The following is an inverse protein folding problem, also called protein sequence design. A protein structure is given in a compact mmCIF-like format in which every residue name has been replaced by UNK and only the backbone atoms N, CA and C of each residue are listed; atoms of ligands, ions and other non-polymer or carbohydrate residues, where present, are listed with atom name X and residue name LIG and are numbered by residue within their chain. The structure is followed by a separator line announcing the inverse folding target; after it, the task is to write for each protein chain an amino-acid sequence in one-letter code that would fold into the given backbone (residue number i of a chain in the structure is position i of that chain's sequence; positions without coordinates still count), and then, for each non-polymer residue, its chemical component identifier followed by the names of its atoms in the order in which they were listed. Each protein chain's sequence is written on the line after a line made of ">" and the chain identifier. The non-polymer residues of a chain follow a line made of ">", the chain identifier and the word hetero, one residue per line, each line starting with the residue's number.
data_IF_850278429872
#
_entry.id   IF_850278429872
#
_cell.length_a   1.000
_cell.length_b   1.000
_cell.length_c   1.000
_cell.angle_alpha   90.00
_cell.angle_beta   90.00
_cell.angle_gamma   90.00
#
_symmetry.space_group_name_H-M   'P 1'
#
loop_
_entity.id
_entity.type
_entity.pdbx_description
1 polymer ?
#
# COMPACT_ATOMS: atom_id res chain seq x y z
N UNK A 1 -0.41 -9.47 -44.33
CA UNK A 1 -0.06 -8.57 -44.14
C UNK A 1 -1.34 -8.17 -43.57
N UNK A 2 -1.61 -7.36 -42.15
CA UNK A 2 -2.62 -7.32 -41.27
C UNK A 2 -3.21 -5.78 -42.11
N UNK A 3 -3.82 -5.14 -42.32
CA UNK A 3 -4.33 -3.91 -42.55
C UNK A 3 -4.15 -3.20 -41.49
N UNK A 4 -3.29 -2.07 -41.33
CA UNK A 4 -2.81 -1.30 -40.67
C UNK A 4 -4.05 -0.62 -39.51
N UNK A 5 -5.21 -0.91 -40.09
CA UNK A 5 -6.55 -0.87 -39.50
C UNK A 5 -6.50 -1.78 -38.27
N UNK A 6 -6.48 -2.72 -38.57
CA UNK A 6 -6.53 -4.27 -37.71
C UNK A 6 -5.73 -4.10 -36.09
N UNK A 7 -4.36 -3.99 -36.36
CA UNK A 7 -3.60 -4.25 -35.98
C UNK A 7 -3.67 -2.58 -34.47
N UNK A 8 -4.40 -1.52 -35.11
CA UNK A 8 -4.72 -0.08 -34.44
C UNK A 8 -6.27 -0.55 -33.50
N UNK A 9 -7.34 -1.62 -34.40
CA UNK A 9 -8.27 -1.91 -33.23
C UNK A 9 -7.59 -2.45 -32.39
N UNK A 10 -7.01 -3.76 -32.73
CA UNK A 10 -6.66 -4.63 -31.86
C UNK A 10 -5.87 -3.71 -30.50
N UNK A 11 -4.80 -2.65 -30.61
CA UNK A 11 -4.09 -2.48 -29.83
C UNK A 11 -5.48 -1.51 -29.17
N UNK A 12 -5.97 -0.51 -29.94
CA UNK A 12 -7.27 0.44 -29.17
C UNK A 12 -8.31 -0.43 -27.63
N UNK A 13 -8.31 -1.90 -28.64
CA UNK A 13 -8.94 -2.84 -27.72
C UNK A 13 -8.42 -2.94 -26.32
N UNK A 14 -6.93 -3.28 -26.74
CA UNK A 14 -6.03 -3.56 -25.57
C UNK A 14 -6.11 -2.53 -24.52
N UNK A 15 -6.07 -1.34 -25.22
CA UNK A 15 -5.28 -0.31 -24.19
C UNK A 15 -6.82 0.21 -23.24
N UNK A 16 -8.37 -0.28 -24.15
CA UNK A 16 -9.21 -0.14 -23.74
C UNK A 16 -9.52 -0.73 -21.69
N UNK A 17 -8.96 -2.34 -22.37
CA UNK A 17 -8.77 -3.15 -21.34
C UNK A 17 -7.96 -2.59 -19.98
N UNK A 18 -6.87 -2.00 -20.32
CA UNK A 18 -5.98 -1.66 -19.70
C UNK A 18 -6.43 -0.41 -18.61
N UNK A 19 -7.09 0.62 -19.01
CA UNK A 19 -7.97 1.17 -18.12
C UNK A 19 -9.11 0.74 -17.80
N UNK A 20 -9.97 -0.31 -17.90
CA UNK A 20 -10.84 -0.46 -17.35
C UNK A 20 -10.17 -1.45 -16.18
N UNK A 21 -9.06 -2.49 -16.35
CA UNK A 21 -8.60 -2.89 -15.43
C UNK A 21 -8.15 -2.36 -14.28
N UNK A 22 -6.97 -0.94 -14.78
CA UNK A 22 -6.91 0.32 -13.53
C UNK A 22 -8.13 0.67 -12.74
N UNK A 23 -9.33 0.70 -13.85
CA UNK A 23 -10.09 1.81 -13.08
C UNK A 23 -11.09 0.97 -12.23
N UNK A 24 -11.37 -0.44 -11.94
CA UNK A 24 -11.03 -1.23 -11.24
C UNK A 24 -10.68 -1.17 -9.88
N UNK A 25 -8.99 -1.22 -9.97
CA UNK A 25 -8.70 -1.01 -9.10
C UNK A 25 -8.38 0.82 -8.81
N UNK A 26 -8.16 1.58 -8.79
CA UNK A 26 -8.71 2.58 -8.74
C UNK A 26 -10.16 3.31 -8.16
N UNK A 27 -10.87 1.69 -7.72
CA UNK A 27 -12.16 1.63 -7.05
C UNK A 27 -13.30 2.43 -8.03
N UNK A 28 -13.58 2.20 -9.05
CA UNK A 28 -14.35 2.91 -10.17
C UNK A 28 -14.60 4.58 -10.48
N UNK A 29 -12.87 5.39 -10.36
CA UNK A 29 -13.05 6.76 -10.39
C UNK A 29 -13.04 7.73 -11.37
N UNK A 30 -13.05 6.70 -12.88
CA UNK A 30 -13.17 7.06 -13.53
C UNK A 30 -14.58 6.77 -14.37
N UNK A 31 -15.34 7.89 -15.26
CA UNK A 31 -16.78 7.73 -15.51
C UNK A 31 -16.57 7.00 -16.80
N UNK A 32 -17.71 6.55 -17.51
CA UNK A 32 -17.72 5.76 -18.89
C UNK A 32 -17.32 6.64 -19.82
N UNK A 33 -17.24 7.99 -19.97
CA UNK A 33 -17.22 9.14 -20.79
C UNK A 33 -15.60 9.24 -20.26
N UNK A 34 -14.55 9.26 -19.57
CA UNK A 34 -13.74 9.32 -19.24
C UNK A 34 -12.76 8.28 -19.58
N UNK A 35 -13.38 6.69 -19.13
CA UNK A 35 -12.30 6.01 -19.69
C UNK A 35 -12.02 5.68 -21.02
N UNK A 36 -13.48 6.02 -21.81
CA UNK A 36 -13.14 6.24 -23.79
C UNK A 36 -12.64 7.50 -24.05
N UNK A 37 -12.71 8.80 -23.14
CA UNK A 37 -11.42 9.67 -23.77
C UNK A 37 -9.97 9.36 -23.62
N UNK A 38 -9.45 8.48 -22.13
CA UNK A 38 -8.20 8.52 -22.25
C UNK A 38 -7.58 7.27 -23.04
N UNK A 39 -9.03 6.34 -23.18
CA UNK A 39 -8.46 5.11 -24.23
C UNK A 39 -7.98 5.99 -25.93
N UNK A 40 -8.87 6.94 -26.12
CA UNK A 40 -8.78 7.47 -27.55
C UNK A 40 -7.37 8.57 -27.56
N UNK A 41 -6.94 9.19 -26.40
CA UNK A 41 -6.01 9.71 -26.24
C UNK A 41 -4.63 8.84 -26.35
N UNK A 42 -4.72 7.67 -25.62
CA UNK A 42 -3.84 6.67 -25.36
C UNK A 42 -3.70 6.12 -26.93
N UNK A 43 -4.69 6.04 -27.63
CA UNK A 43 -4.26 5.43 -28.91
C UNK A 43 -3.88 6.21 -30.09
N UNK A 44 -4.24 7.39 -29.89
CA UNK A 44 -3.70 8.44 -30.90
C UNK A 44 -2.37 8.80 -30.41
N UNK A 45 -1.47 8.80 -29.20
CA UNK A 45 -0.46 9.00 -28.99
C UNK A 45 0.62 7.65 -28.65
N UNK A 46 -0.01 6.76 -29.02
CA UNK A 46 0.66 5.30 -28.91
C UNK A 46 1.06 5.35 -29.84
N UNK A 47 -0.31 5.05 -30.66
CA UNK A 47 0.04 4.30 -31.92
C UNK A 47 1.03 5.86 -32.93
N UNK A 48 1.36 6.90 -32.84
CA UNK A 48 2.09 8.12 -33.53
C UNK A 48 3.16 7.49 -33.09
N UNK A 49 3.55 7.55 -31.55
CA UNK A 49 4.96 6.97 -30.69
C UNK A 49 5.93 5.81 -30.99
N UNK A 50 5.09 4.41 -31.71
CA UNK A 50 5.16 3.36 -31.81
C UNK A 50 6.09 2.87 -33.17
N UNK A 51 5.64 4.03 -33.91
CA UNK A 51 6.36 3.95 -35.05
C UNK A 51 7.82 4.99 -35.03
N UNK A 52 7.85 5.55 -34.26
CA UNK A 52 9.00 6.21 -33.79
C UNK A 52 10.23 5.82 -32.30
N UNK A 53 9.14 5.76 -31.81
CA UNK A 53 10.08 5.13 -30.28
C UNK A 53 9.82 3.15 -30.19
N UNK A 54 9.26 2.68 -30.71
CA UNK A 54 8.45 1.32 -30.43
C UNK A 54 8.25 0.81 -29.19
N UNK A 55 8.62 -0.19 -29.06
CA UNK A 55 8.11 -0.45 -27.27
C UNK A 55 8.42 0.52 -26.31
N UNK A 56 9.26 2.01 -26.28
CA UNK A 56 9.15 3.17 -25.25
C UNK A 56 7.76 3.54 -25.77
N UNK A 57 6.90 3.53 -26.77
CA UNK A 57 5.39 4.31 -26.67
C UNK A 57 4.54 3.78 -25.05
N UNK A 58 5.08 2.62 -24.68
CA UNK A 58 4.39 2.04 -23.53
C UNK A 58 4.44 2.92 -21.89
N UNK A 59 5.52 3.54 -22.12
CA UNK A 59 5.80 4.81 -21.37
C UNK A 59 4.94 5.94 -21.27
N UNK A 60 4.83 6.22 -22.67
CA UNK A 60 3.41 7.36 -22.95
C UNK A 60 2.40 6.83 -22.18
N UNK A 61 1.79 5.58 -22.88
CA UNK A 61 0.41 5.10 -22.00
C UNK A 61 0.03 5.06 -20.52
N UNK A 62 1.30 4.57 -20.07
CA UNK A 62 1.26 4.82 -18.67
C UNK A 62 1.46 5.84 -18.07
N UNK A 63 2.10 6.52 -18.52
CA UNK A 63 1.97 8.19 -17.72
C UNK A 63 0.44 8.54 -18.21
N UNK A 64 0.14 8.69 -19.29
CA UNK A 64 -1.22 9.00 -19.55
C UNK A 64 -2.54 8.82 -18.97
N UNK A 65 -2.26 7.70 -18.60
CA UNK A 65 -3.06 6.85 -17.19
C UNK A 65 -2.67 7.67 -15.91
N UNK A 66 -1.64 7.60 -15.29
CA UNK A 66 -1.24 7.96 -14.42
C UNK A 66 -1.80 9.61 -14.11
N UNK A 67 -1.82 10.21 -14.93
CA UNK A 67 -1.90 11.79 -15.00
C UNK A 67 -3.30 12.11 -14.90
N UNK A 68 -4.25 11.09 -15.83
CA UNK A 68 -5.48 11.16 -15.50
C UNK A 68 -6.13 10.90 -14.22
N UNK A 69 -5.38 10.04 -13.83
CA UNK A 69 -5.68 9.82 -12.17
C UNK A 69 -5.79 10.60 -11.41
N UNK A 70 -4.49 11.59 -11.76
CA UNK A 70 -4.18 12.43 -10.64
C UNK A 70 -5.16 13.87 -10.82
N UNK A 71 -5.54 13.82 -12.17
CA UNK A 71 -6.66 15.01 -12.70
C UNK A 71 -7.98 14.40 -12.28
N UNK A 72 -8.48 13.70 -11.64
CA UNK A 72 -9.89 12.88 -10.91
C UNK A 72 -9.16 12.77 -9.69
N UNK A 73 -7.99 13.38 -9.09
CA UNK A 73 -8.39 13.54 -7.85
C UNK A 73 -7.84 12.01 -6.90
N UNK A 74 -7.08 11.23 -7.89
CA UNK A 74 -6.38 9.81 -6.96
C UNK A 74 -5.07 10.55 -6.36
N UNK A 75 -4.64 10.59 -5.02
CA UNK A 75 -3.31 11.22 -4.53
C UNK A 75 -2.07 9.98 -5.58
N UNK A 76 -1.19 11.00 -6.28
CA UNK A 76 -0.24 10.45 -7.56
C UNK A 76 0.59 8.85 -6.73
N UNK A 77 0.84 8.61 -5.50
CA UNK A 77 1.35 7.76 -4.98
C UNK A 77 0.19 6.44 -5.47
N UNK A 78 -1.22 6.26 -5.04
CA UNK A 78 -1.86 5.56 -5.31
C UNK A 78 -2.12 5.06 -7.07
N UNK A 79 -2.60 6.48 -7.36
CA UNK A 79 -2.23 6.47 -9.07
C UNK A 79 -1.13 5.49 -10.13
N UNK A 80 0.02 5.59 -9.42
CA UNK A 80 1.28 5.19 -9.84
C UNK A 80 1.00 3.72 -9.56
N UNK A 81 0.34 3.05 -8.49
CA UNK A 81 0.20 1.80 -7.70
C UNK A 81 -0.46 1.15 -8.52
N UNK A 82 -1.79 1.71 -9.12
CA UNK A 82 -2.75 1.13 -9.33
C UNK A 82 -2.58 0.35 -11.26
N UNK A 83 -1.76 1.65 -11.85
CA UNK A 83 -1.41 1.70 -13.28
C UNK A 83 -0.81 0.53 -13.04
N UNK A 84 0.61 0.92 -12.87
CA UNK A 84 1.55 -0.86 -12.15
C UNK A 84 1.06 -1.98 -12.34
N UNK A 85 0.01 -2.04 -11.27
CA UNK A 85 -0.67 -3.43 -10.87
C UNK A 85 -1.14 -3.65 -12.44
N UNK A 86 -1.92 -2.66 -12.61
CA UNK A 86 -2.56 -3.24 -13.93
C UNK A 86 -1.87 -3.69 -14.93
N UNK A 87 -0.95 -2.89 -15.37
CA UNK A 87 -0.36 -3.66 -16.60
C UNK A 87 0.37 -4.90 -16.22
N UNK A 88 0.97 -5.27 -14.87
CA UNK A 88 1.65 -6.32 -14.24
C UNK A 88 0.31 -7.62 -14.27
N UNK A 89 -0.90 -7.34 -13.90
CA UNK A 89 -2.04 -8.17 -14.07
C UNK A 89 -2.17 -8.45 -15.54
N UNK A 90 -2.17 -7.26 -16.65
CA UNK A 90 -2.75 -7.23 -18.09
C UNK A 90 -1.33 -8.07 -18.37
N UNK A 91 0.00 -8.37 -18.80
CA UNK A 91 1.04 -9.23 -18.94
C UNK A 91 0.71 -10.58 -18.44
N UNK A 92 0.40 -10.65 -16.97
CA UNK A 92 0.49 -12.10 -16.79
C UNK A 92 -0.89 -12.51 -17.78
N UNK A 93 -1.99 -12.16 -17.54
CA UNK A 93 -3.14 -12.78 -18.34
C UNK A 93 -2.95 -12.97 -19.73
N UNK A 94 -2.26 -12.19 -20.26
CA UNK A 94 -1.71 -12.39 -22.36
C UNK A 94 -0.74 -13.61 -22.09
N UNK A 95 -0.21 -14.26 -21.46
CA UNK A 95 0.78 -15.12 -21.13
C UNK A 95 -0.09 -16.19 -21.07
N UNK A 96 -0.64 -16.13 -19.75
CA UNK A 96 -2.00 -17.68 -19.28
C UNK A 96 -2.65 -17.77 -20.97
N UNK A 97 -3.15 -16.61 -21.36
CA UNK A 97 -4.40 -17.17 -22.51
C UNK A 97 -3.39 -17.75 -23.64
N UNK A 98 -2.34 -17.32 -23.69
CA UNK A 98 -1.42 -17.85 -24.98
C UNK A 98 -0.78 -18.94 -24.59
N UNK A 99 -0.58 -19.35 -23.67
CA UNK A 99 0.08 -20.57 -23.16
C UNK A 99 -1.11 -21.68 -23.34
N UNK A 100 -2.30 -20.84 -22.44
CA UNK A 100 -3.56 -21.72 -22.46
C UNK A 100 -4.38 -22.47 -23.79
N UNK A 101 -4.25 -21.22 -25.17
CA UNK A 101 -4.86 -21.63 -25.98
C UNK A 101 -3.95 -22.35 -26.76
N UNK A 102 -2.85 -22.12 -26.93
CA UNK A 102 -1.57 -22.90 -27.67
C UNK A 102 -1.52 -24.67 -27.37
N UNK A 103 -1.73 -24.54 -26.04
CA UNK A 103 -2.06 -25.98 -25.28
C UNK A 103 -3.11 -26.69 -25.74
N UNK A 104 -4.27 -26.55 -25.64
CA UNK A 104 -5.84 -26.89 -25.79
C UNK A 104 -6.36 -26.76 -26.89
N UNK A 105 -5.79 -25.79 -27.66
CA UNK A 105 -6.47 -25.97 -28.55
C UNK A 105 -5.40 -25.79 -30.21
N UNK A 106 -3.70 -26.09 -29.75
CA UNK A 106 -2.62 -26.27 -30.95
C UNK A 106 -2.46 -25.11 -31.69
N UNK A 107 -3.13 -24.04 -31.18
CA UNK A 107 -3.01 -22.62 -31.86
C UNK A 107 -2.45 -21.71 -31.66
N UNK A 108 -1.13 -21.20 -31.75
CA UNK A 108 -0.15 -20.39 -31.41
C UNK A 108 -0.56 -18.66 -32.61
N UNK A 109 -0.12 -17.68 -31.83
CA UNK A 109 -0.31 -16.43 -32.46
C UNK A 109 -0.01 -16.17 -33.73
N UNK A 110 1.54 -16.87 -34.07
CA UNK A 110 2.07 -16.79 -35.09
C UNK A 110 1.72 -17.63 -36.32
N UNK A 111 0.36 -18.16 -35.85
CA UNK A 111 0.31 -19.34 -37.00
C UNK A 111 -1.12 -18.54 -37.98
N UNK A 112 -1.30 -17.36 -37.62
CA UNK A 112 -2.01 -16.45 -38.78
C UNK A 112 -1.82 -15.22 -39.09
N UNK A 113 -1.59 -15.17 -40.30
CA UNK A 113 -0.71 -13.98 -40.75
C UNK A 113 -1.44 -13.35 -41.95
N UNK A 114 -2.69 -14.03 -42.93
CA UNK A 114 -3.50 -14.02 -44.29
C UNK A 114 -4.42 -13.26 -44.94
N UNK A 115 -5.79 -13.36 -43.36
CA UNK A 115 -6.75 -13.05 -44.11
C UNK A 115 -7.56 -12.10 -42.97
N UNK A 116 -8.78 -11.66 -43.32
CA UNK A 116 -9.84 -10.34 -42.34
C UNK A 116 -10.25 -12.02 -41.02
N UNK A 117 -10.43 -12.73 -41.63
CA UNK A 117 -11.29 -14.25 -40.95
C UNK A 117 -9.95 -14.38 -39.91
N UNK A 118 -8.90 -14.30 -39.89
CA UNK A 118 -7.84 -15.09 -39.01
C UNK A 118 -7.67 -14.28 -37.89
N UNK A 119 -7.85 -12.52 -38.43
CA UNK A 119 -7.63 -11.20 -37.61
C UNK A 119 -8.51 -11.31 -36.41
N UNK A 120 -10.21 -11.37 -36.83
CA UNK A 120 -11.37 -11.51 -36.34
C UNK A 120 -11.43 -13.14 -35.24
N UNK A 121 -10.04 -13.68 -35.40
CA UNK A 121 -10.38 -15.22 -34.85
C UNK A 121 -9.21 -14.86 -33.97
N UNK A 122 -8.12 -14.05 -34.30
CA UNK A 122 -7.60 -13.54 -32.76
C UNK A 122 -8.28 -12.97 -31.89
N UNK A 123 -8.87 -12.05 -32.23
CA UNK A 123 -9.16 -10.79 -31.49
C UNK A 123 -10.31 -11.54 -30.18
N UNK A 124 -11.29 -12.92 -30.97
CA UNK A 124 -12.27 -13.32 -30.15
C UNK A 124 -10.88 -14.71 -28.64
N UNK A 125 -10.31 -15.19 -29.41
CA UNK A 125 -9.86 -16.61 -28.65
C UNK A 125 -8.51 -16.08 -28.13
N UNK A 126 -7.37 -14.82 -28.18
CA UNK A 126 -6.58 -14.46 -27.82
C UNK A 126 -6.82 -12.97 -26.48
N UNK A 127 -7.01 -11.73 -27.51
CA UNK A 127 -7.48 -10.76 -27.15
C UNK A 127 -8.98 -10.68 -26.00
N UNK A 128 -10.09 -10.80 -26.40
CA UNK A 128 -11.35 -10.80 -25.42
C UNK A 128 -11.13 -11.82 -24.37
N UNK A 129 -10.40 -12.93 -24.03
CA UNK A 129 -9.83 -13.81 -22.95
C UNK A 129 -8.91 -13.41 -21.83
N UNK A 130 -8.28 -12.69 -22.98
CA UNK A 130 -7.09 -11.75 -22.20
C UNK A 130 -8.03 -10.69 -21.05
N UNK A 131 -8.56 -9.89 -22.00
CA UNK A 131 -9.24 -8.99 -21.08
C UNK A 131 -10.42 -8.99 -20.00
N UNK A 132 -10.98 -10.54 -20.04
CA UNK A 132 -11.75 -11.00 -19.07
C UNK A 132 -10.89 -11.34 -18.00
N UNK A 133 -9.79 -12.58 -18.11
CA UNK A 133 -8.96 -12.46 -17.37
C UNK A 133 -8.35 -11.68 -16.25
N UNK A 134 -7.73 -10.64 -16.84
CA UNK A 134 -7.20 -9.52 -16.48
C UNK A 134 -8.28 -8.96 -15.39
N UNK A 135 -9.61 -8.73 -15.72
CA UNK A 135 -10.46 -7.84 -15.30
C UNK A 135 -10.89 -9.00 -14.10
N UNK A 136 -10.82 -9.82 -13.77
CA UNK A 136 -11.15 -10.70 -13.03
C UNK A 136 -10.37 -10.88 -12.29
N UNK A 137 -8.95 -10.61 -12.33
CA UNK A 137 -7.77 -10.85 -11.09
C UNK A 137 -7.90 -9.13 -10.52
N UNK A 138 -7.75 -8.20 -11.40
CA UNK A 138 -8.33 -6.66 -10.70
C UNK A 138 -9.55 -6.86 -9.79
N UNK A 139 -10.38 -7.73 -10.03
CA UNK A 139 -11.13 -7.81 -8.81
C UNK A 139 -10.77 -8.08 -7.48
N UNK A 140 -10.36 -9.26 -7.62
CA UNK A 140 -9.45 -10.33 -6.72
C UNK A 140 -8.57 -9.32 -5.89
N UNK A 141 -7.68 -8.70 -6.93
CA UNK A 141 -6.68 -7.62 -6.12
C UNK A 141 -7.22 -6.25 -5.50
N UNK A 142 -8.18 -5.83 -6.32
CA UNK A 142 -9.31 -4.02 -5.79
C UNK A 142 -9.66 -4.89 -3.90
N UNK A 143 -9.89 -6.32 -3.86
CA UNK A 143 -10.83 -6.87 -2.81
C UNK A 143 -9.57 -7.13 -1.75
N UNK A 144 -8.39 -7.24 -2.20
CA UNK A 144 -7.23 -7.67 -1.45
C UNK A 144 -6.72 -6.04 -0.74
N UNK A 145 -6.69 -5.21 -1.87
CA UNK A 145 -6.50 -3.74 -1.80
C UNK A 145 -7.31 -2.91 -0.56
N UNK A 146 -8.77 -3.54 -0.92
CA UNK A 146 -9.23 -2.37 0.34
C UNK A 146 -9.61 -3.32 1.38
N UNK A 147 -8.79 -4.22 1.73
CA UNK A 147 -8.95 -4.04 3.59
C UNK A 147 -8.20 -3.16 4.16
N UNK A 148 -8.85 -3.21 5.42
CA UNK A 148 -8.37 -2.15 6.82
C UNK A 148 -6.56 -2.35 6.42
N UNK A 149 -6.41 -3.21 6.97
CA UNK A 149 -4.57 -3.70 6.91
C UNK A 149 -3.82 -3.06 5.70
N UNK A 150 -4.53 -3.76 4.66
CA UNK A 150 -3.37 -3.13 2.87
C UNK A 150 -3.51 -1.72 2.81
N UNK A 151 -4.42 -0.69 3.26
CA UNK A 151 -4.42 0.43 3.77
C UNK A 151 -3.77 1.29 4.14
N UNK A 152 -3.15 0.50 5.46
CA UNK A 152 -2.25 1.02 6.68
C UNK A 152 -0.85 0.74 6.47
N UNK A 153 -0.58 -0.51 6.07
CA UNK A 153 0.46 -0.53 5.02
C UNK A 153 1.08 -0.05 3.71
N UNK A 154 0.37 0.05 2.74
CA UNK A 154 0.85 0.69 2.12
C UNK A 154 1.36 2.43 2.29
N UNK A 155 0.43 2.81 3.00
CA UNK A 155 0.64 4.49 3.80
C UNK A 155 1.82 4.68 4.28
N UNK A 156 2.27 3.70 4.90
CA UNK A 156 3.69 3.80 5.89
C UNK A 156 4.91 3.08 5.20
N UNK A 157 4.75 2.22 4.50
CA UNK A 157 5.60 1.73 3.22
C UNK A 157 5.63 1.74 1.77
N UNK A 158 5.17 3.90 1.46
CA UNK A 158 4.88 3.96 0.01
C UNK A 158 5.98 3.39 -0.86
N UNK A 159 7.39 4.22 -0.43
CA UNK A 159 8.63 4.02 -1.09
C UNK A 159 8.75 2.79 -1.89
N UNK A 160 9.01 2.01 -0.72
CA UNK A 160 9.34 0.50 -0.67
C UNK A 160 8.32 -0.33 -1.49
N UNK A 161 6.91 -0.12 -1.71
CA UNK A 161 6.08 -0.83 -3.07
C UNK A 161 6.41 -0.05 -3.71
N UNK A 162 6.18 0.90 -4.21
CA UNK A 162 6.81 1.50 -5.06
C UNK A 162 8.12 0.66 -6.02
N UNK A 163 9.00 0.79 -5.27
CA UNK A 163 10.27 0.14 -5.77
C UNK A 163 10.04 -1.38 -6.39
N UNK A 164 9.38 -1.98 -5.42
CA UNK A 164 9.12 -3.17 -5.66
C UNK A 164 8.26 -3.43 -7.06
N UNK A 165 7.57 -2.46 -6.94
CA UNK A 165 6.32 -2.73 -8.43
C UNK A 165 7.49 -2.58 -9.82
N UNK A 166 7.91 -1.45 -9.42
CA UNK A 166 9.42 -1.10 -10.53
C UNK A 166 9.95 -2.33 -10.64
N UNK A 167 10.71 -3.06 -10.02
CA UNK A 167 11.81 -3.89 -9.97
C UNK A 167 11.05 -4.88 -11.09
N UNK A 168 10.04 -5.32 -10.35
CA UNK A 168 9.13 -6.53 -11.04
C UNK A 168 8.47 -6.12 -12.45
N UNK A 169 7.94 -4.74 -12.81
CA UNK A 169 7.87 -4.11 -13.97
C UNK A 169 8.95 -4.55 -15.01
N UNK A 170 10.21 -4.01 -14.95
CA UNK A 170 10.91 -3.78 -15.01
C UNK A 170 11.89 -5.29 -15.50
N UNK A 171 12.11 -5.87 -14.78
CA UNK A 171 11.82 -7.61 -14.77
C UNK A 171 11.46 -8.30 -15.87
N UNK A 172 9.86 -7.74 -16.24
CA UNK A 172 9.21 -8.54 -16.58
C UNK A 172 9.32 -8.31 -18.67
N UNK A 173 8.95 -6.75 -18.31
CA UNK A 173 9.52 -6.19 -19.48
C UNK A 173 11.19 -6.62 -19.71
N UNK A 174 11.99 -6.87 -19.10
CA UNK A 174 13.16 -7.53 -19.47
C UNK A 174 12.96 -8.91 -20.12
N UNK A 175 12.20 -9.69 -19.38
CA UNK A 175 12.23 -11.00 -19.94
C UNK A 175 11.12 -11.41 -21.53
N UNK A 176 10.30 -10.40 -21.63
CA UNK A 176 10.02 -9.72 -23.24
C UNK A 176 10.64 -9.87 -24.44
N UNK A 177 11.96 -8.86 -23.73
CA UNK A 177 12.67 -8.49 -24.90
C UNK A 177 13.49 -9.46 -24.81
N UNK A 178 14.24 -10.10 -23.92
CA UNK A 178 14.75 -11.59 -24.13
C UNK A 178 14.29 -12.24 -24.71
N UNK A 179 12.67 -12.71 -24.71
CA UNK A 179 11.91 -13.60 -25.49
C UNK A 179 12.06 -13.42 -27.37
N UNK A 180 11.84 -11.89 -27.13
CA UNK A 180 11.62 -11.37 -28.83
C UNK A 180 12.80 -11.70 -29.04
N UNK A 181 13.82 -11.04 -28.66
CA UNK A 181 15.44 -11.19 -29.24
C UNK A 181 16.29 -12.44 -29.61
N UNK A 182 15.62 -13.40 -28.85
CA UNK A 182 16.53 -15.00 -28.70
C UNK A 182 15.39 -15.53 -29.44
N UNK A 183 14.10 -15.34 -29.95
CA UNK A 183 12.96 -16.24 -30.71
C UNK A 183 12.93 -17.36 -29.90
N UNK A 184 12.94 -17.26 -28.54
CA UNK A 184 12.68 -18.49 -28.40
C UNK A 184 11.11 -19.22 -28.59
N UNK A 185 11.37 -20.60 -28.35
CA UNK A 185 10.04 -21.76 -28.99
C UNK A 185 8.72 -20.94 -27.73
N UNK A 186 7.59 -21.24 -27.78
CA UNK A 186 6.71 -20.78 -27.21
C UNK A 186 6.65 -22.06 -25.88
N UNK A 187 7.21 -23.11 -25.77
CA UNK A 187 7.18 -23.99 -24.61
C UNK A 187 7.90 -23.21 -23.66
N UNK A 188 8.69 -22.41 -23.98
CA UNK A 188 9.47 -21.59 -23.06
C UNK A 188 8.53 -20.41 -22.15
N UNK A 189 7.12 -20.10 -22.79
CA UNK A 189 6.31 -19.02 -22.25
C UNK A 189 5.12 -19.56 -20.94
N UNK A 190 5.47 -21.10 -20.60
CA UNK A 190 5.43 -22.02 -19.30
C UNK A 190 6.04 -21.62 -18.94
N UNK A 191 7.41 -21.63 -18.48
CA UNK A 191 8.24 -20.74 -17.86
C UNK A 191 7.84 -19.59 -17.44
N UNK A 192 8.20 -18.81 -18.29
CA UNK A 192 7.69 -17.69 -17.57
C UNK A 192 6.64 -17.19 -17.37
N UNK A 193 5.42 -17.99 -17.12
CA UNK A 193 4.09 -17.67 -16.17
C UNK A 193 4.55 -18.05 -14.85
N UNK A 194 5.38 -19.44 -14.51
CA UNK A 194 6.00 -19.85 -13.13
C UNK A 194 7.11 -18.57 -12.66
N UNK A 195 7.95 -18.33 -13.35
CA UNK A 195 8.68 -16.89 -13.13
C UNK A 195 7.71 -15.50 -12.92
N UNK A 196 6.93 -15.17 -13.54
CA UNK A 196 5.97 -14.07 -13.43
C UNK A 196 5.08 -14.17 -11.72
N UNK A 197 4.65 -15.70 -12.06
CA UNK A 197 3.78 -15.59 -10.49
C UNK A 197 4.56 -16.02 -9.28
N UNK A 198 5.56 -16.49 -9.66
CA UNK A 198 7.12 -16.36 -8.51
C UNK A 198 7.23 -15.06 -8.27
N UNK A 199 7.38 -14.07 -9.02
CA UNK A 199 7.53 -12.62 -8.98
C UNK A 199 6.50 -11.73 -7.63
N UNK A 200 5.17 -11.98 -8.70
CA UNK A 200 3.80 -11.87 -7.82
C UNK A 200 4.02 -12.55 -6.07
N UNK A 201 4.05 -13.74 -6.05
CA UNK A 201 4.33 -14.32 -4.80
C UNK A 201 5.24 -13.74 -4.40
N UNK A 202 6.44 -13.54 -4.45
CA UNK A 202 7.20 -12.59 -3.80
C UNK A 202 6.97 -11.28 -3.06
N UNK A 203 6.36 -10.44 -3.81
CA UNK A 203 5.83 -9.24 -3.66
C UNK A 203 4.81 -9.56 -2.84
N UNK A 204 3.50 -10.61 -2.68
CA UNK A 204 2.98 -10.70 -1.93
C UNK A 204 2.97 -11.12 -0.24
N UNK A 205 4.07 -11.55 -0.53
CA UNK A 205 4.98 -12.30 1.06
C UNK A 205 5.73 -10.98 1.56
N UNK A 206 6.82 -10.21 0.76
CA UNK A 206 7.22 -8.91 1.15
C UNK A 206 6.14 -8.05 1.95
N UNK A 207 4.76 -7.80 1.29
CA UNK A 207 3.84 -6.94 1.31
C UNK A 207 3.26 -7.64 3.29
N UNK A 208 3.43 -8.81 2.73
CA UNK A 208 2.65 -9.74 4.38
C UNK A 208 3.44 -9.38 5.07
N UNK A 209 4.68 -8.90 5.16
CA UNK A 209 5.53 -9.30 6.58
C UNK A 209 5.55 -7.68 6.62
N UNK A 210 5.68 -6.80 5.97
CA UNK A 210 5.34 -4.87 5.95
C UNK A 210 3.91 -4.74 6.60
N UNK A 211 3.12 -5.30 6.42
CA UNK A 211 1.97 -5.10 7.13
C UNK A 211 1.51 -5.56 8.61
N UNK A 212 2.41 -6.98 8.92
CA UNK A 212 2.84 -7.07 9.99
C UNK A 212 3.50 -6.24 11.10
N UNK A 213 4.75 -5.80 10.01
CA UNK A 213 5.80 -5.19 10.71
C UNK A 213 4.81 -3.80 11.54
N UNK A 214 4.13 -3.19 10.58
CA UNK A 214 3.06 -2.51 10.84
C UNK A 214 2.47 -2.25 12.01
N UNK A 215 1.68 -3.53 12.31
CA UNK A 215 0.74 -3.40 13.24
C UNK A 215 1.48 -4.16 14.73
N UNK A 216 2.90 -4.68 14.30
CA UNK A 216 3.81 -4.70 15.39
C UNK A 216 3.97 -3.52 16.27
N UNK A 217 4.59 -2.39 15.22
CA UNK A 217 5.41 -0.89 15.45
C UNK A 217 3.81 -0.56 16.17
N UNK A 218 2.94 -0.23 16.04
CA UNK A 218 1.79 0.25 16.44
C UNK A 218 1.73 -0.22 17.61
N UNK A 219 1.58 -1.14 17.93
CA UNK A 219 1.05 -1.91 19.18
C UNK A 219 2.41 -1.91 20.15
N UNK A 220 3.81 -1.64 19.68
CA UNK A 220 5.03 -0.86 20.64
C UNK A 220 4.63 0.37 21.52
N UNK A 221 4.04 1.23 19.85
CA UNK A 221 4.21 2.81 20.20
C UNK A 221 3.55 2.91 21.42
N UNK A 222 2.14 1.98 21.29
CA UNK A 222 0.76 2.45 22.43
C UNK A 222 1.66 1.63 23.54
N UNK A 223 2.05 0.63 23.51
CA UNK A 223 2.94 0.14 25.05
C UNK A 223 4.19 0.62 25.58
N UNK A 224 4.67 1.78 24.88
CA UNK A 224 5.34 2.64 25.54
C UNK A 224 4.83 3.85 26.02
N UNK A 225 3.93 3.70 25.39
CA UNK A 225 2.86 5.55 25.57
C UNK A 225 2.14 5.15 27.24
N UNK A 226 2.11 3.85 27.35
CA UNK A 226 1.29 3.43 28.32
C UNK A 226 2.17 3.11 29.34
N UNK A 227 3.26 2.58 29.37
CA UNK A 227 4.88 2.57 30.26
C UNK A 227 5.02 4.29 30.87
N UNK A 228 4.85 4.93 29.83
CA UNK A 228 5.32 6.48 30.41
C UNK A 228 4.58 7.17 31.10
N UNK A 229 3.18 6.62 31.00
CA UNK A 229 1.99 6.89 31.98
C UNK A 229 2.16 6.59 33.05
N UNK A 230 2.18 5.22 33.32
CA UNK A 230 2.40 4.20 34.42
C UNK A 230 3.71 5.15 35.05
N UNK A 231 5.13 5.43 34.49
CA UNK A 231 6.06 5.84 35.46
C UNK A 231 5.79 7.26 35.79
N UNK A 232 4.80 8.11 35.20
CA UNK A 232 5.02 9.09 35.99
C UNK A 232 3.58 8.89 37.14
N UNK A 233 2.59 8.03 37.22
CA UNK A 233 1.88 7.56 38.26
C UNK A 233 2.64 7.71 39.38
N UNK A 234 3.60 6.29 39.20
CA UNK A 234 4.42 6.11 40.12
C UNK A 234 5.04 7.05 40.87
N UNK A 235 5.67 7.77 40.13
CA UNK A 235 6.64 9.05 40.25
C UNK A 235 5.79 9.87 41.26
N UNK A 236 4.75 9.90 40.76
CA UNK A 236 3.61 11.02 42.15
C UNK A 236 3.23 10.23 43.39
N UNK A 237 3.00 9.34 43.09
CA UNK A 237 2.72 7.98 44.55
C UNK A 237 3.99 8.53 45.33
N UNK A 238 5.05 8.03 44.83
CA UNK A 238 6.55 8.20 45.39
C UNK A 238 6.58 9.99 46.04
N UNK A 239 6.25 10.85 45.68
CA UNK A 239 6.22 12.14 46.08
C UNK A 239 5.50 12.58 47.23
N UNK A 240 4.04 11.71 46.73
CA UNK A 240 2.89 11.81 48.02
C UNK A 240 3.58 11.03 49.02
N UNK A 241 3.93 9.71 49.04
CA UNK A 241 4.23 8.58 50.30
C UNK A 241 5.26 9.55 51.01
N UNK A 242 6.33 10.35 50.28
CA UNK A 242 7.81 11.28 50.94
C UNK A 242 7.18 11.91 51.67
N UNK A 243 5.93 12.84 51.10
CA UNK A 243 5.49 13.95 51.27
C UNK A 243 4.55 13.53 52.91
N UNK A 244 3.75 12.62 52.77
CA UNK A 244 2.77 11.51 53.98
C UNK A 244 3.80 11.32 55.24
N UNK A 245 4.97 10.87 55.03
CA UNK A 245 6.22 10.78 55.46
C UNK A 245 6.61 11.69 56.62
N UNK A 246 6.98 12.17 55.98
CA UNK A 246 7.25 14.14 56.03
C UNK A 246 6.66 14.26 57.18
N UNK A 247 5.43 14.51 56.61
CA UNK A 247 4.11 14.69 57.65
C UNK A 247 3.59 14.64 58.79
N UNK A 248 3.78 12.91 58.37
CA UNK A 248 3.93 12.24 59.94
C UNK A 248 4.99 12.39 60.65
N UNK A 249 6.37 12.84 60.70
CA UNK A 249 7.09 12.87 61.29
C UNK A 249 7.25 14.54 61.77
N UNK A 250 7.11 14.77 61.06
CA UNK A 250 6.73 16.48 61.84
C UNK A 250 5.29 16.40 63.14
N UNK A 251 3.85 15.76 62.31
CA UNK A 251 3.58 15.55 63.37
C UNK A 251 3.43 14.82 64.61
N UNK A 252 4.35 13.88 65.15
CA UNK A 252 4.95 13.16 66.41
C UNK A 252 5.84 14.50 66.58
N UNK A 253 6.74 14.72 66.09
CA UNK A 253 7.49 16.01 66.93
C UNK A 253 6.81 17.40 67.41
N UNK A 254 5.79 17.27 67.02
CA UNK A 254 4.42 18.62 67.56
C UNK A 254 3.78 17.97 68.83
N UNK A 255 3.67 16.76 68.55
CA UNK A 255 3.24 15.75 70.17
C UNK A 255 3.94 15.77 71.32
N UNK A 256 5.03 15.52 70.58
CA UNK A 256 6.22 14.90 71.52
C UNK A 256 6.56 16.51 72.20
N UNK A 257 6.93 17.27 71.77
CA UNK A 257 7.33 18.91 72.45
C UNK A 257 6.17 18.99 73.30
N UNK A 258 4.87 19.50 72.69
CA UNK A 258 3.61 19.82 73.65
C UNK A 258 3.27 18.97 74.83
N UNK A 259 3.83 17.20 74.57
CA UNK A 259 3.69 16.53 76.13
C UNK A 259 4.92 16.90 76.58
N UNK A 260 6.46 16.89 76.46
CA UNK A 260 7.27 17.49 77.30
C UNK A 260 7.06 18.68 77.95
N UNK A 261 6.34 19.85 77.44
CA UNK A 261 6.10 20.74 78.17
C UNK A 261 4.79 20.48 79.05
N UNK A 262 4.19 19.67 78.83
CA UNK A 262 3.25 19.65 79.71
C UNK A 262 3.88 18.67 80.83
N UNK A 263 4.61 17.61 80.92
CA UNK A 263 5.37 17.26 82.15
C UNK A 263 5.78 17.56 82.53
N UNK A 264 6.71 18.71 82.05
CA UNK A 264 8.13 19.69 82.47
C UNK A 264 7.13 20.74 83.47
N UNK A 265 5.41 21.05 83.96
CA UNK A 265 4.71 21.52 84.26
C UNK A 265 4.79 23.25 83.77
N UNK A 266 5.44 23.40 82.41
CA UNK A 266 5.68 24.68 82.11
C UNK A 266 4.54 25.50 80.89
N UNK A 267 3.34 26.27 81.76
CA UNK A 267 2.53 26.50 81.14
C UNK A 267 3.20 27.67 80.21
N UNK A 268 3.73 28.76 80.63
CA UNK A 268 3.99 30.01 80.03
C UNK A 268 4.91 29.28 78.68
N UNK A 269 5.66 28.77 78.41
CA UNK A 269 6.21 28.23 77.70
C UNK A 269 5.18 27.51 76.56
N UNK A 270 4.58 26.74 76.86
CA UNK A 270 3.53 25.34 75.99
C UNK A 270 2.58 26.87 75.43
N UNK A 271 2.43 27.92 76.12
CA UNK A 271 1.39 29.06 75.20
C UNK A 271 2.24 29.58 74.44
N UNK A 272 3.56 29.97 74.56
CA UNK A 272 4.29 30.68 73.82
C UNK A 272 4.25 29.51 72.53
N UNK A 273 4.45 28.22 72.76
CA UNK A 273 4.86 27.59 71.71
C UNK A 273 3.64 27.59 70.70
N UNK A 274 2.46 27.06 71.49
CA UNK A 274 1.19 27.31 70.70
C UNK A 274 0.96 28.36 69.56
N UNK A 275 1.18 29.73 70.60
CA UNK A 275 0.84 31.10 69.76
C UNK A 275 2.06 31.00 68.21
N UNK A 276 3.23 30.26 68.40
CA UNK A 276 4.09 30.81 67.41
C UNK A 276 4.14 29.99 66.52
N UNK A 277 3.92 28.49 66.85
CA UNK A 277 4.15 27.54 66.11
C UNK A 277 3.00 26.61 65.66
N UNK A 278 1.74 26.37 66.51
CA UNK A 278 0.69 25.96 66.08
C UNK A 278 -0.53 26.67 65.30
N UNK A 279 -1.07 27.45 65.95
CA UNK A 279 -1.64 29.07 65.93
C UNK A 279 -1.46 29.43 64.37
N UNK A 280 -0.28 29.70 63.93
CA UNK A 280 -0.32 29.57 62.61
C UNK A 280 -0.25 29.05 61.19
N UNK A 281 0.11 27.51 61.79
CA UNK A 281 -0.71 26.75 60.73
C UNK A 281 -2.40 26.66 60.62
N UNK A 282 -2.42 26.60 61.73
CA UNK A 282 -3.88 26.48 61.50
C UNK A 282 -5.00 27.90 60.68
N UNK A 283 -4.49 28.93 60.39
CA UNK A 283 -4.92 30.09 59.75
C UNK A 283 -4.69 30.15 58.25
N UNK A 284 -3.99 28.75 57.84
CA UNK A 284 -3.22 28.64 56.43
C UNK A 284 -3.78 27.41 55.74
N UNK A 285 -4.70 26.58 56.03
CA UNK A 285 -5.57 25.41 55.95
C UNK A 285 -6.93 26.17 55.17
#
# INVERSE_FOLDING_TARGET
>A
MYSSLFLWIAGTYQLFGIVLVTNVLASKVLSRKDMILVTVIMTIGGSLLLNLVQYFAEVYTIGVLILFLIWKGVQWVKSFIFVIVGQILFILSDYLIGVFVGTALGVYSGDYHTTLLDAWFIMVIFVTPCLIVAYIFSLCVSWILRRGRFKNAVKYNEFMIISLLMLTIAIMYFLIYLEDTLGLPIEVAELYIVIFATLILAIGIVFAIAAKVEKTRAEQMKREQELAQLRDYTEKLEMLNAGMSLFKHDYINILASIHGYIVAGDKEILEAYFKTTIHPLIKKS
#
